data_IF_076549930229
#
_entry.id   IF_076549930229
#
_cell.length_a   1.000
_cell.length_b   1.000
_cell.length_c   1.000
_cell.angle_alpha   90.00
_cell.angle_beta   90.00
_cell.angle_gamma   90.00
#
_symmetry.space_group_name_H-M   'P 1'
#
loop_
_entity.id
_entity.type
_entity.pdbx_description
1 polymer ?
#
# COMPACT_ATOMS: atom_id res chain seq x y z
N UNK A 1 8.23 14.98 -11.46
CA UNK A 1 6.79 15.48 -11.12
C UNK A 1 6.85 17.26 -10.76
N UNK A 2 6.00 17.98 -11.08
CA UNK A 2 5.83 19.28 -10.16
C UNK A 2 6.71 19.30 -9.08
N UNK A 3 7.30 20.36 -8.86
CA UNK A 3 7.16 20.36 -6.91
C UNK A 3 6.09 21.52 -6.61
N UNK A 4 4.83 20.95 -5.66
CA UNK A 4 4.04 21.33 -5.13
C UNK A 4 3.77 20.91 -3.79
N UNK A 5 2.68 21.53 -3.18
CA UNK A 5 2.03 21.39 -1.80
C UNK A 5 2.85 20.62 -0.65
N UNK A 6 2.88 20.28 0.33
CA UNK A 6 3.31 20.23 1.94
C UNK A 6 4.49 19.59 2.13
N UNK A 7 3.90 18.33 1.18
CA UNK A 7 4.85 17.02 1.24
C UNK A 7 6.09 16.64 0.38
N UNK A 8 6.03 17.75 -0.62
CA UNK A 8 6.93 18.00 -1.75
C UNK A 8 8.27 17.37 -1.60
N UNK A 9 8.95 16.36 -1.68
CA UNK A 9 10.47 15.41 -1.78
C UNK A 9 10.21 14.55 -0.73
N UNK A 10 9.03 14.04 -0.38
CA UNK A 10 8.50 13.23 0.52
C UNK A 10 8.26 12.03 -0.65
N UNK A 11 9.18 10.53 -0.11
CA UNK A 11 9.00 9.41 -1.26
C UNK A 11 7.98 8.13 -0.32
N UNK A 12 6.97 8.12 -0.94
CA UNK A 12 6.26 6.86 -0.32
C UNK A 12 5.95 6.15 -1.11
N UNK A 13 6.10 4.40 -0.77
CA UNK A 13 5.75 3.28 -1.24
C UNK A 13 4.63 2.80 -0.91
N UNK A 14 3.64 1.95 -1.47
CA UNK A 14 2.74 1.32 -1.07
C UNK A 14 2.58 0.02 -1.33
N UNK A 15 2.17 -1.25 -0.78
CA UNK A 15 1.99 -2.48 -1.70
C UNK A 15 0.47 -2.55 -1.02
N UNK A 16 -0.47 -2.56 -1.55
CA UNK A 16 -2.32 -2.80 -1.59
C UNK A 16 -2.85 -3.21 -2.55
N UNK A 17 -4.03 -3.29 -2.40
CA UNK A 17 -5.12 -3.15 -3.00
C UNK A 17 -6.46 -2.72 -3.22
N UNK A 18 -7.21 -2.76 -3.92
CA UNK A 18 -8.54 -1.76 -3.55
C UNK A 18 -8.22 -0.61 -2.92
N UNK A 19 -9.22 -0.71 -1.38
CA UNK A 19 -9.24 0.99 -0.88
C UNK A 19 -8.33 1.31 -0.12
N UNK A 20 -8.56 0.71 1.24
CA UNK A 20 -7.65 1.03 2.73
C UNK A 20 -6.24 1.71 2.28
N UNK A 21 -5.32 0.63 2.09
CA UNK A 21 -4.03 0.58 1.77
C UNK A 21 -3.78 1.97 0.47
N UNK A 22 -3.71 1.66 -0.53
CA UNK A 22 -3.48 2.36 -1.84
C UNK A 22 -4.28 4.24 -1.67
N UNK A 23 -5.87 4.06 -1.22
CA UNK A 23 -6.28 5.42 -0.13
C UNK A 23 -5.23 6.02 1.07
N UNK A 24 -4.87 5.60 1.56
CA UNK A 24 -3.69 5.97 2.23
C UNK A 24 -2.75 6.85 1.57
N UNK A 25 -1.96 5.57 0.28
CA UNK A 25 -0.80 6.39 0.33
C UNK A 25 -1.31 7.06 -0.67
N UNK A 26 -2.41 7.12 -1.69
CA UNK A 26 -2.87 8.53 -2.62
C UNK A 26 -3.27 9.58 -1.76
N UNK A 27 -3.53 9.46 -0.56
CA UNK A 27 -3.42 10.93 0.14
C UNK A 27 -1.82 11.80 0.06
N UNK A 28 -0.88 10.91 0.45
CA UNK A 28 0.20 11.88 -0.03
C UNK A 28 0.36 12.42 -1.20
N UNK A 29 0.31 11.52 -2.03
CA UNK A 29 0.08 11.97 -3.86
C UNK A 29 -0.24 12.74 -4.13
N UNK A 30 -1.53 13.47 -3.16
CA UNK A 30 -2.33 14.87 -3.34
C UNK A 30 -1.73 15.95 -2.67
N UNK A 31 -0.97 15.68 -2.10
CA UNK A 31 -0.31 16.37 -1.02
C UNK A 31 1.09 17.25 -1.70
N UNK A 32 1.68 16.37 -2.55
CA UNK A 32 2.94 16.65 -3.39
C UNK A 32 3.68 15.56 -3.14
N UNK A 33 3.87 14.58 -2.64
CA UNK A 33 4.57 13.12 -2.27
C UNK A 33 4.69 12.80 -3.23
N UNK A 34 6.11 12.32 -3.62
CA UNK A 34 6.20 11.26 -4.76
C UNK A 34 5.78 9.88 -3.86
N UNK A 35 4.81 9.02 -4.90
CA UNK A 35 4.24 7.90 -4.27
C UNK A 35 3.99 6.97 -5.14
N UNK A 36 4.80 5.65 -5.18
CA UNK A 36 4.81 4.56 -5.64
C UNK A 36 4.11 3.17 -5.30
N UNK A 37 3.05 2.44 -6.59
CA UNK A 37 1.87 1.98 -6.41
C UNK A 37 2.68 0.67 -6.62
N UNK A 38 2.75 0.05 -5.69
CA UNK A 38 3.52 -2.09 -6.40
C UNK A 38 2.18 -2.56 -6.89
N UNK A 39 2.26 -3.22 -7.80
CA UNK A 39 1.46 -4.13 -8.13
C UNK A 39 2.19 -5.71 -8.40
N UNK A 40 1.58 -6.54 -8.44
CA UNK A 40 2.32 -7.96 -9.04
C UNK A 40 1.81 -8.15 -9.84
N UNK A 41 3.33 -8.79 -10.78
CA UNK A 41 3.36 -9.12 -12.23
C UNK A 41 2.30 -9.73 -12.96
N UNK A 42 1.79 -10.92 -12.15
CA UNK A 42 0.76 -11.64 -12.77
C UNK A 42 -0.54 -11.46 -12.28
N UNK A 43 -0.99 -10.58 -11.14
CA UNK A 43 -1.86 -9.96 -10.55
C UNK A 43 -1.92 -8.54 -10.34
N UNK A 44 -2.79 -7.75 -11.77
CA UNK A 44 -2.85 -5.93 -11.21
C UNK A 44 -4.01 -6.08 -10.03
N UNK A 45 -3.82 -4.93 -9.62
CA UNK A 45 -5.02 -4.50 -8.62
C UNK A 45 -6.22 -4.39 -8.99
N UNK A 46 -7.00 -5.18 -8.12
CA UNK A 46 -8.06 -5.51 -8.78
C UNK A 46 -9.62 -3.84 -9.12
N UNK A 47 -9.24 -2.96 -8.41
CA UNK A 47 -9.66 -1.67 -8.28
C UNK A 47 -9.53 -1.31 -9.93
N UNK A 48 -8.67 -1.68 -10.93
CA UNK A 48 -8.45 -1.58 -12.17
C UNK A 48 -9.74 -2.57 -13.40
N UNK A 49 -10.51 -2.84 -12.37
CA UNK A 49 -11.51 -3.87 -13.21
C UNK A 49 -13.00 -2.76 -12.81
N UNK A 50 -13.29 -1.59 -11.81
CA UNK A 50 -13.76 -0.29 -12.13
C UNK A 50 -13.72 0.36 -12.68
N UNK A 51 -15.07 1.36 -13.66
CA UNK A 51 -14.77 1.73 -15.20
C UNK A 51 -14.30 3.02 -14.74
N UNK A 52 -14.54 4.00 -13.49
CA UNK A 52 -13.64 5.04 -13.96
C UNK A 52 -13.26 5.70 -12.35
N UNK A 53 -13.73 4.94 -11.30
CA UNK A 53 -12.82 5.41 -10.03
C UNK A 53 -11.32 5.04 -9.93
N UNK A 54 -10.54 4.54 -10.34
CA UNK A 54 -9.24 4.08 -10.79
C UNK A 54 -8.81 5.38 -11.24
N UNK A 55 -9.48 6.31 -11.90
CA UNK A 55 -8.94 7.49 -12.86
C UNK A 55 -8.95 8.83 -11.22
N UNK A 56 -9.98 8.80 -10.53
CA UNK A 56 -9.41 9.23 -9.37
C UNK A 56 -8.47 8.52 -8.57
N UNK A 57 -8.54 7.46 -8.18
CA UNK A 57 -8.31 6.91 -6.94
C UNK A 57 -6.70 6.76 -6.89
N UNK A 58 -6.49 6.59 -8.08
CA UNK A 58 -4.43 6.01 -8.83
C UNK A 58 -3.95 7.81 -9.43
N UNK A 59 -4.47 8.63 -10.02
CA UNK A 59 -4.15 9.57 -9.67
C UNK A 59 -2.55 9.85 -8.75
N UNK A 60 -1.99 10.37 -10.02
CA UNK A 60 -0.59 11.71 -9.18
C UNK A 60 0.45 10.44 -8.82
N UNK A 61 0.46 8.92 -9.39
CA UNK A 61 0.81 7.83 -8.67
C UNK A 61 1.81 7.30 -9.86
N UNK A 62 3.17 7.17 -9.33
CA UNK A 62 3.96 6.03 -10.36
C UNK A 62 3.76 4.70 -10.04
N UNK A 63 2.80 3.87 -11.08
CA UNK A 63 3.22 2.36 -11.19
C UNK A 63 4.38 1.89 -11.14
N UNK A 64 4.73 0.79 -10.36
CA UNK A 64 5.67 -0.32 -10.45
C UNK A 64 5.18 -1.42 -10.28
N UNK A 65 4.99 -2.20 -11.33
CA UNK A 65 4.82 -4.04 -11.47
C UNK A 65 5.97 -4.48 -10.44
N UNK A 66 5.97 -5.58 -10.03
CA UNK A 66 7.48 -6.21 -9.51
C UNK A 66 6.51 -7.42 -8.65
N UNK A 67 7.55 -8.70 -8.56
CA UNK A 67 7.20 -9.57 -7.56
C UNK A 67 8.49 -9.32 -6.14
N UNK A 68 8.12 -8.61 -5.37
CA UNK A 68 8.69 -8.37 -4.07
C UNK A 68 9.12 -9.22 -3.08
N UNK A 69 8.34 -10.38 -3.32
CA UNK A 69 8.87 -11.48 -2.72
C UNK A 69 10.04 -12.39 -3.51
N UNK A 70 10.52 -12.44 -4.48
CA UNK A 70 11.34 -13.80 -4.58
C UNK A 70 12.52 -13.07 -5.80
N UNK A 71 13.52 -13.66 -4.99
CA UNK A 71 14.55 -13.29 -6.24
C UNK A 71 15.45 -12.03 -6.24
N UNK A 72 15.73 -11.59 -7.41
CA UNK A 72 16.10 -9.93 -7.41
C UNK A 72 14.93 -8.76 -7.63
N UNK A 73 13.30 -9.54 -8.00
CA UNK A 73 12.25 -8.58 -6.98
C UNK A 73 12.54 -8.41 -5.79
N UNK A 74 12.66 -8.93 -4.78
CA UNK A 74 13.04 -8.92 -3.54
C UNK A 74 14.23 -7.95 -2.99
N UNK A 75 15.34 -8.07 -4.02
CA UNK A 75 16.29 -7.21 -3.94
C UNK A 75 16.35 -6.08 -4.48
N UNK A 76 15.44 -6.01 -5.68
CA UNK A 76 15.02 -4.56 -6.25
C UNK A 76 14.27 -4.03 -5.19
N UNK A 77 12.78 -4.45 -4.61
CA UNK A 77 12.28 -3.67 -3.49
C UNK A 77 13.16 -3.22 -2.01
N UNK A 78 13.72 -4.45 -2.05
CA UNK A 78 14.52 -3.91 -0.39
C UNK A 78 15.76 -2.65 -1.09
N UNK A 79 16.10 -2.37 -2.28
CA UNK A 79 16.67 -1.26 -2.97
C UNK A 79 16.01 -0.17 -3.00
N UNK A 80 15.06 0.10 -2.98
CA UNK A 80 14.41 1.15 -2.84
C UNK A 80 13.48 1.61 -1.97
N UNK A 81 14.05 0.69 -1.02
CA UNK A 81 13.56 0.93 0.67
C UNK A 81 14.28 1.70 1.54
N UNK A 82 15.93 1.87 0.42
CA UNK A 82 16.93 2.79 0.88
C UNK A 82 16.57 4.05 0.94
N UNK A 83 15.87 4.52 0.02
CA UNK A 83 15.18 6.09 -0.27
C UNK A 83 14.03 6.43 0.12
N UNK A 84 13.32 5.44 0.84
CA UNK A 84 11.68 5.36 0.84
C UNK A 84 11.71 5.65 2.21
N UNK A 85 10.60 7.16 2.42
CA UNK A 85 10.60 7.99 3.69
C UNK A 85 9.68 7.10 4.48
N UNK A 86 8.53 6.81 3.95
CA UNK A 86 7.54 5.65 4.63
C UNK A 86 7.28 4.52 3.52
N UNK A 87 6.47 3.24 4.30
CA UNK A 87 6.41 1.80 3.26
C UNK A 87 5.06 2.15 4.31
N UNK A 88 3.86 1.82 3.21
CA UNK A 88 2.32 1.67 3.72
C UNK A 88 2.04 -0.29 3.05
N UNK A 89 1.69 -0.96 3.89
CA UNK A 89 1.10 -2.18 3.47
C UNK A 89 0.12 -2.29 4.00
N UNK A 90 -0.68 -3.40 3.29
CA UNK A 90 -2.19 -3.91 3.10
C UNK A 90 -2.39 -5.18 3.11
N UNK A 91 -1.88 -5.89 4.49
CA UNK A 91 -1.86 -7.37 4.29
C UNK A 91 -2.79 -8.01 5.45
N UNK A 92 -2.98 -9.65 5.22
CA UNK A 92 -4.07 -10.01 6.33
C UNK A 92 -2.97 -10.46 7.43
N UNK A 93 -2.79 -10.15 8.72
CA UNK A 93 -1.87 -10.36 9.54
C UNK A 93 -0.21 -9.78 9.54
N UNK A 94 0.65 -10.56 10.06
CA UNK A 94 1.94 -10.40 9.51
C UNK A 94 2.37 -11.17 8.47
N UNK A 95 1.91 -10.69 7.31
CA UNK A 95 2.34 -11.27 6.07
C UNK A 95 2.84 -11.33 5.61
N UNK A 96 3.74 -10.20 5.19
CA UNK A 96 5.16 -9.80 4.77
C UNK A 96 6.47 -10.60 5.51
N UNK A 97 5.74 -10.64 7.01
CA UNK A 97 6.99 -11.27 8.01
C UNK A 97 7.30 -12.91 7.55
N UNK A 98 5.89 -13.59 7.62
CA UNK A 98 5.99 -14.70 6.89
C UNK A 98 6.26 -14.75 5.60
N UNK A 99 6.64 -13.77 4.70
CA UNK A 99 7.24 -13.77 3.57
C UNK A 99 8.96 -13.70 3.67
N UNK A 100 9.42 -13.53 4.90
CA UNK A 100 10.79 -12.66 5.19
C UNK A 100 10.86 -11.03 5.08
N UNK A 101 10.21 -10.60 4.77
CA UNK A 101 10.07 -9.19 4.76
C UNK A 101 9.83 -8.74 6.44
N UNK A 102 10.51 -8.78 7.31
CA UNK A 102 10.15 -8.41 8.73
C UNK A 102 10.47 -6.80 8.76
N UNK A 103 10.01 -5.89 9.95
CA UNK A 103 10.39 -4.53 10.22
C UNK A 103 11.87 -4.70 10.42
N UNK A 104 12.59 -5.72 11.05
CA UNK A 104 13.89 -5.44 11.04
C UNK A 104 14.70 -5.58 10.08
N UNK A 105 14.49 -6.02 8.57
CA UNK A 105 14.90 -6.68 7.85
C UNK A 105 14.36 -5.23 6.81
N UNK A 106 13.90 -4.60 6.75
CA UNK A 106 13.36 -3.38 6.69
C UNK A 106 14.12 -2.12 6.72
N UNK A 107 14.28 -2.23 7.98
CA UNK A 107 15.19 -1.45 8.91
C UNK A 107 16.92 -1.59 8.88
N UNK A 108 16.81 -3.25 8.36
CA UNK A 108 18.40 -2.71 8.08
C UNK A 108 18.85 -2.06 6.67
N UNK A 109 17.92 -1.71 5.97
CA UNK A 109 18.17 -0.75 4.77
C UNK A 109 17.93 0.56 4.95
N UNK A 110 17.85 0.95 6.14
CA UNK A 110 17.77 2.17 6.31
C UNK A 110 18.69 3.45 6.25
N UNK A 111 19.18 4.02 5.37
CA UNK A 111 20.59 4.89 5.86
C UNK A 111 21.05 5.76 6.97
N UNK A 112 21.66 5.92 7.55
CA UNK A 112 22.04 5.89 8.83
C UNK A 112 21.89 7.86 8.96
N UNK A 113 21.78 8.37 8.35
CA UNK A 113 21.67 9.87 8.42
C UNK A 113 20.32 10.56 8.56
N UNK A 114 19.36 9.72 8.52
CA UNK A 114 17.98 10.67 8.45
C UNK A 114 17.17 10.13 9.15
N UNK A 115 15.83 10.93 9.46
CA UNK A 115 14.60 10.34 9.65
C UNK A 115 13.54 9.62 8.73
N UNK A 116 14.43 9.33 7.83
CA UNK A 116 13.69 8.23 6.81
C UNK A 116 14.09 7.18 6.66
N UNK A 117 12.58 6.63 7.51
CA UNK A 117 12.64 5.23 8.38
C UNK A 117 11.17 4.63 7.27
N UNK A 118 11.11 3.55 6.35
CA UNK A 118 10.18 2.66 6.13
C UNK A 118 8.94 2.22 7.15
N UNK A 119 8.34 2.85 7.81
CA UNK A 119 7.37 2.54 9.13
C UNK A 119 6.06 2.07 8.23
N UNK A 120 5.72 0.62 8.80
CA UNK A 120 4.99 -0.06 8.33
C UNK A 120 3.97 0.58 8.50
N UNK A 121 3.13 1.43 7.80
CA UNK A 121 1.81 1.72 8.36
C UNK A 121 0.71 0.89 7.91
N UNK A 122 0.06 0.26 8.74
CA UNK A 122 -1.15 -1.09 9.05
C UNK A 122 -0.47 -2.52 8.77
N UNK A 123 -0.81 -3.23 9.92
CA UNK A 123 -0.65 -4.64 9.70
C UNK A 123 -2.76 -4.98 10.43
N UNK A 124 -3.31 -5.60 9.54
CA UNK A 124 -4.06 -6.06 10.57
C UNK A 124 -3.89 -7.12 11.55
N UNK A 125 -3.93 -7.23 13.00
CA UNK A 125 -4.32 -8.29 13.88
C UNK A 125 -5.27 -9.47 13.83
N UNK A 126 -5.69 -9.17 12.90
CA UNK A 126 -6.90 -10.34 12.76
C UNK A 126 -6.60 -11.58 12.09
N UNK A 127 -7.09 -12.53 12.98
CA UNK A 127 -6.58 -13.94 12.10
C UNK A 127 -6.85 -13.99 10.69
N UNK A 128 -5.79 -14.56 9.81
CA UNK A 128 -5.74 -15.09 8.55
C UNK A 128 -7.32 -15.38 7.62
N UNK A 129 -7.72 -16.40 8.42
CA UNK A 129 -9.20 -16.77 8.37
C UNK A 129 -10.21 -15.39 8.43
N UNK A 130 -10.40 -14.20 8.84
CA UNK A 130 -11.08 -13.02 8.76
C UNK A 130 -10.90 -12.23 7.59
N UNK A 131 -11.87 -12.01 6.91
CA UNK A 131 -11.67 -11.39 5.31
C UNK A 131 -11.93 -9.61 5.77
N UNK A 132 -10.59 -8.74 5.57
CA UNK A 132 -10.59 -7.63 5.67
C UNK A 132 -11.96 -6.78 5.31
N UNK A 133 -12.73 -7.06 4.35
CA UNK A 133 -14.14 -6.31 4.46
C UNK A 133 -15.18 -7.57 4.36
N UNK A 134 -16.39 -7.23 5.00
CA UNK A 134 -17.01 -8.10 5.28
C UNK A 134 -18.14 -7.50 4.36
N UNK A 135 -18.68 -7.91 3.20
CA UNK A 135 -19.56 -7.38 2.97
C UNK A 135 -21.33 -6.68 3.54
N UNK A 136 -21.35 -5.76 3.34
CA UNK A 136 -22.69 -5.20 4.04
C UNK A 136 -24.12 -6.19 3.77
N UNK A 137 -24.17 -7.15 4.18
CA UNK A 137 -25.45 -8.33 3.85
C UNK A 137 -26.41 -6.83 4.30
N UNK A 138 -27.44 -6.05 3.39
CA UNK A 138 -29.03 -5.82 4.39
C UNK A 138 -29.45 -6.35 5.02
N UNK A 139 -29.79 -5.69 6.05
CA UNK A 139 -30.40 -6.55 7.18
C UNK A 139 -31.65 -6.66 6.52
N UNK A 140 -32.89 -7.59 6.88
CA UNK A 140 -33.96 -7.64 6.17
C UNK A 140 -34.79 -6.27 7.07
N UNK A 141 -35.43 -5.34 6.02
CA UNK A 141 -36.20 -4.34 6.71
C UNK A 141 -37.19 -4.58 7.32
N UNK A 142 -37.53 -4.28 8.09
CA UNK A 142 -38.58 -4.46 9.00
C UNK A 142 -39.78 -4.03 7.95
N UNK A 143 -40.46 -5.25 7.96
CA UNK A 143 -41.75 -5.41 7.51
C UNK A 143 -42.56 -4.54 8.20
N UNK A 144 -43.22 -3.05 7.41
CA UNK A 144 -44.18 -2.07 8.01
C UNK A 144 -45.45 -2.82 7.40
N UNK A 145 -46.11 -3.11 8.33
CA UNK A 145 -47.77 -4.09 8.51
C UNK A 145 -48.35 -2.74 8.53
N UNK A 146 -48.52 -2.04 7.32
CA UNK A 146 -49.68 -1.05 6.94
C UNK A 146 -51.22 -2.15 7.45
#
# INVERSE_FOLDING_TARGET
MPKFGPLAGLRVVFSGIEIAGPFAGQMFAEWGAEVIWIENVAWADTIRVQPNYPQLSRRNLHALSLNIFKDEGREAFLKLMETTDIFIEASKGPAFARRGITDEVLWQHKPETGYRSPVRFWSSTAPRSTPIFRPITPSPRPSVVT
#
